data_IF_731154397307
#
_entry.id   IF_731154397307
#
_cell.length_a   1.000
_cell.length_b   1.000
_cell.length_c   1.000
_cell.angle_alpha   90.00
_cell.angle_beta   90.00
_cell.angle_gamma   90.00
#
_symmetry.space_group_name_H-M   'P 1'
#
loop_
_entity.id
_entity.type
_entity.pdbx_description
1 polymer ?
#
# COMPACT_ATOMS: atom_id res chain seq x y z
N UNK A 1 1.59 -16.85 11.22
CA UNK A 1 0.56 -16.73 9.83
C UNK A 1 1.34 -17.19 8.50
N UNK A 2 0.40 -18.27 8.64
CA UNK A 2 0.49 -19.60 7.80
C UNK A 2 0.33 -18.54 6.05
N UNK A 3 0.91 -18.86 5.26
CA UNK A 3 0.89 -18.90 3.79
C UNK A 3 0.10 -19.13 3.19
N UNK A 4 -1.35 -19.01 3.13
CA UNK A 4 -2.39 -19.11 2.31
C UNK A 4 -2.40 -17.88 1.51
N UNK A 5 -2.27 -17.54 0.15
CA UNK A 5 -2.76 -16.86 -0.34
C UNK A 5 -4.38 -16.49 -0.54
N UNK A 6 -4.93 -15.66 0.68
CA UNK A 6 -6.57 -15.41 0.87
C UNK A 6 -6.85 -14.34 0.48
N UNK A 7 -7.20 -13.65 -0.43
CA UNK A 7 -8.07 -12.58 -0.47
C UNK A 7 -9.15 -12.49 0.19
N UNK A 8 -8.88 -10.75 1.38
CA UNK A 8 -9.78 -10.88 2.19
C UNK A 8 -10.70 -9.58 1.76
N UNK A 9 -11.94 -9.57 2.16
CA UNK A 9 -12.87 -7.72 2.18
C UNK A 9 -11.97 -7.02 2.75
N UNK A 10 -11.76 -6.09 2.12
CA UNK A 10 -10.79 -4.80 2.90
C UNK A 10 -12.08 -3.59 2.57
N UNK A 11 -12.30 -2.42 3.69
CA UNK A 11 -12.58 -1.42 3.58
C UNK A 11 -11.14 -0.33 3.54
N UNK A 12 -11.31 0.37 2.22
CA UNK A 12 -10.39 1.39 2.05
C UNK A 12 -10.72 2.54 2.15
N UNK A 13 -10.51 3.21 3.01
CA UNK A 13 -10.78 4.85 3.16
C UNK A 13 -9.28 6.00 2.82
N UNK A 14 -9.87 6.55 1.83
CA UNK A 14 -8.40 7.60 1.57
C UNK A 14 -9.29 9.26 1.99
N UNK A 15 -7.72 10.16 1.84
CA UNK A 15 -7.74 11.31 1.57
C UNK A 15 -6.81 11.89 1.83
N UNK A 16 -6.80 13.30 1.46
CA UNK A 16 -5.70 13.94 1.64
C UNK A 16 -5.91 15.75 1.50
N UNK A 17 -4.88 16.13 2.18
CA UNK A 17 -4.53 17.82 2.27
C UNK A 17 -3.36 18.28 1.98
N UNK A 18 -3.15 19.35 2.71
CA UNK A 18 -1.77 20.05 2.23
C UNK A 18 -0.73 19.90 2.24
N UNK A 19 -0.43 18.73 2.74
CA UNK A 19 0.69 17.94 3.09
C UNK A 19 1.27 16.41 2.59
N UNK A 20 0.06 15.88 1.99
CA UNK A 20 0.12 14.50 1.40
C UNK A 20 -1.47 13.83 1.63
N UNK A 21 -1.41 12.70 0.83
CA UNK A 21 -2.59 11.84 0.58
C UNK A 21 -1.84 10.31 1.81
N UNK A 22 -3.63 10.42 2.15
CA UNK A 22 -3.10 8.74 2.96
C UNK A 22 -4.50 7.45 2.50
N UNK A 23 -3.85 6.26 2.51
CA UNK A 23 -4.85 5.13 2.23
C UNK A 23 -4.48 4.23 3.32
N UNK A 24 -5.84 4.11 4.20
CA UNK A 24 -6.17 3.52 5.00
C UNK A 24 -6.86 1.88 4.48
N UNK A 25 -6.15 1.11 5.05
CA UNK A 25 -6.63 -0.50 4.66
C UNK A 25 -6.83 -1.07 6.11
N UNK A 26 -8.48 -1.58 5.94
CA UNK A 26 -9.05 -2.56 7.10
C UNK A 26 -9.14 -3.59 6.76
N UNK A 27 -8.15 -4.57 7.12
CA UNK A 27 -8.55 -6.01 6.91
C UNK A 27 -8.83 -6.89 8.10
N UNK A 28 -9.99 -6.87 8.99
CA UNK A 28 -10.50 -7.48 9.37
C UNK A 28 -10.03 -5.92 10.86
N UNK A 29 -9.70 -6.50 11.99
CA UNK A 29 -8.98 -5.81 13.23
C UNK A 29 -7.71 -5.47 12.53
N UNK A 30 -6.97 -5.34 11.44
CA UNK A 30 -6.04 -5.27 11.28
C UNK A 30 -6.31 -3.77 10.30
N UNK A 31 -4.99 -3.06 10.57
CA UNK A 31 -4.89 -1.61 10.03
C UNK A 31 -3.81 -1.62 9.49
N UNK A 32 -3.59 -0.91 7.72
CA UNK A 32 -2.41 -0.42 7.34
C UNK A 32 -2.48 0.96 6.83
N UNK A 33 -1.93 1.91 7.54
CA UNK A 33 -2.02 2.95 7.03
C UNK A 33 -1.06 3.33 5.86
N UNK A 34 -1.12 3.99 4.80
CA UNK A 34 -0.36 4.57 3.92
C UNK A 34 -0.49 5.84 3.76
N UNK A 35 0.85 6.65 3.96
CA UNK A 35 0.76 7.96 3.48
C UNK A 35 2.19 8.02 1.59
N UNK A 36 1.68 9.35 1.35
CA UNK A 36 2.20 10.06 0.02
C UNK A 36 2.35 11.24 0.32
N UNK A 37 3.54 11.47 -0.06
CA UNK A 37 3.68 13.44 -0.09
C UNK A 37 3.16 13.97 -0.96
N UNK A 38 2.67 14.67 -0.99
CA UNK A 38 1.94 15.80 -2.28
C UNK A 38 3.18 16.76 -2.71
N UNK A 39 3.98 16.98 -1.42
CA UNK A 39 4.86 18.29 -1.59
C UNK A 39 5.95 18.47 -2.51
N UNK A 40 6.16 16.72 -3.28
CA UNK A 40 7.29 16.49 -4.29
C UNK A 40 6.24 16.02 -5.69
N UNK A 41 5.50 17.04 -6.60
CA UNK A 41 5.11 16.42 -7.69
C UNK A 41 5.87 15.41 -8.51
N UNK A 42 7.29 16.43 -8.70
CA UNK A 42 8.17 16.03 -9.84
C UNK A 42 8.83 15.26 -9.67
N UNK A 43 9.65 14.86 -8.06
CA UNK A 43 10.40 13.62 -7.72
C UNK A 43 9.66 12.34 -8.31
N UNK A 44 10.33 11.55 -9.48
CA UNK A 44 10.09 10.29 -9.32
C UNK A 44 10.68 9.33 -7.91
N UNK A 45 10.73 10.15 -6.89
CA UNK A 45 11.06 9.73 -5.65
C UNK A 45 9.82 10.04 -4.72
N UNK A 46 8.31 9.43 -5.08
CA UNK A 46 7.05 10.05 -4.34
C UNK A 46 7.58 9.34 -2.76
N UNK A 47 7.74 10.08 -1.93
CA UNK A 47 8.32 9.64 -0.67
C UNK A 47 6.70 8.72 0.11
N UNK A 48 6.66 7.79 0.12
CA UNK A 48 5.57 6.70 0.84
C UNK A 48 6.48 6.27 2.22
N UNK A 49 5.00 6.18 3.00
CA UNK A 49 5.38 5.83 4.27
C UNK A 49 4.30 4.33 4.53
N UNK A 50 4.25 3.77 5.66
CA UNK A 50 3.52 2.44 5.81
C UNK A 50 3.67 1.99 7.06
N UNK A 51 2.56 2.01 7.85
CA UNK A 51 2.55 1.64 9.13
C UNK A 51 1.24 0.86 9.48
N UNK A 52 0.78 0.83 11.21
CA UNK A 52 -0.73 -0.15 11.21
C UNK A 52 -1.02 1.27 11.72
N UNK A 53 -0.31 2.05 12.14
CA UNK A 53 -1.08 3.79 12.88
C UNK A 53 0.06 4.78 12.34
N UNK A 54 -0.46 6.25 12.65
CA UNK A 54 0.69 7.33 11.97
C UNK A 54 2.27 7.03 13.07
N UNK A 55 2.21 6.64 14.56
CA UNK A 55 3.50 6.44 15.21
C UNK A 55 4.39 5.42 14.79
N UNK A 56 3.92 4.61 13.60
CA UNK A 56 4.59 3.31 13.51
C UNK A 56 4.97 3.32 11.74
N UNK A 57 4.60 4.51 11.31
CA UNK A 57 4.99 4.91 9.78
C UNK A 57 6.82 4.53 9.42
N UNK A 58 6.89 3.63 8.62
CA UNK A 58 7.85 3.21 8.15
C UNK A 58 8.09 3.66 6.68
N UNK A 59 9.46 4.26 6.38
CA UNK A 59 9.31 4.32 4.32
C UNK A 59 9.06 2.61 3.74
N UNK A 60 8.53 3.24 2.62
CA UNK A 60 7.66 1.87 2.12
C UNK A 60 8.01 2.34 0.19
N UNK A 61 7.61 1.29 -0.10
CA UNK A 61 7.85 1.04 -1.69
C UNK A 61 6.35 0.79 -2.39
N UNK A 62 5.95 1.42 -3.47
CA UNK A 62 4.85 1.31 -4.08
C UNK A 62 5.46 -0.41 -4.84
N UNK A 63 4.49 -1.29 -5.46
CA UNK A 63 4.93 -1.89 -6.39
C UNK A 63 3.72 -2.76 -7.02
N UNK A 64 3.73 -3.80 -7.83
CA UNK A 64 2.46 -4.70 -8.41
C UNK A 64 2.38 -5.56 -8.22
N UNK A 65 1.17 -6.24 -7.98
CA UNK A 65 1.08 -8.11 -8.50
C UNK A 65 0.34 -8.56 -9.27
N UNK A 66 0.36 -9.17 -9.92
CA UNK A 66 -0.25 -9.92 -10.94
C UNK A 66 -1.96 -10.53 -10.24
N UNK A 67 -2.81 -10.39 -10.60
CA UNK A 67 -3.79 -10.63 -10.05
C UNK A 67 -4.13 -12.28 -10.05
N UNK A 68 -3.78 -12.66 -11.16
CA UNK A 68 -3.77 -14.43 -10.95
C UNK A 68 -2.70 -15.20 -10.49
N UNK A 69 -1.36 -15.03 -11.08
CA UNK A 69 0.26 -15.37 -10.50
C UNK A 69 0.31 -15.09 -9.23
N UNK A 70 -0.05 -14.00 -8.69
CA UNK A 70 0.90 -13.48 -7.65
C UNK A 70 2.01 -12.72 -7.62
N UNK A 71 2.65 -12.71 -8.81
CA UNK A 71 4.12 -12.85 -9.57
C UNK A 71 4.13 -10.91 -9.56
N UNK A 72 5.23 -10.70 -8.97
CA UNK A 72 5.49 -9.15 -9.57
C UNK A 72 5.41 -8.71 -10.26
N UNK A 73 5.24 -7.20 -10.71
CA UNK A 73 5.11 -6.69 -12.20
C UNK A 73 5.78 -5.89 -12.20
N UNK A 74 7.13 -5.87 -13.30
CA UNK A 74 7.71 -4.49 -13.38
C UNK A 74 7.41 -3.03 -13.44
N UNK A 75 6.20 -3.56 -14.12
CA UNK A 75 5.36 -2.16 -14.41
C UNK A 75 3.62 -2.44 -14.29
N UNK A 76 2.88 -1.42 -13.95
CA UNK A 76 1.63 -1.70 -13.82
C UNK A 76 0.57 -2.20 -15.02
N UNK A 77 -0.03 -2.99 -14.79
CA UNK A 77 -0.63 -3.86 -15.79
C UNK A 77 -2.32 -3.57 -15.42
N UNK A 78 -3.01 -3.21 -16.00
CA UNK A 78 -4.56 -3.31 -16.08
C UNK A 78 -5.36 -4.94 -15.23
N UNK A 79 -6.02 -4.35 -13.95
CA UNK A 79 -6.26 -5.19 -13.08
C UNK A 79 -5.69 -5.91 -12.03
N UNK A 80 -4.25 -5.62 -12.19
CA UNK A 80 -3.08 -5.84 -11.77
C UNK A 80 -3.46 -5.65 -9.85
N UNK A 81 -2.95 -5.86 -8.16
CA UNK A 81 -3.18 -5.26 -7.18
C UNK A 81 -1.53 -4.29 -7.50
N UNK A 82 -2.48 -3.18 -6.67
CA UNK A 82 -1.31 -2.29 -6.55
C UNK A 82 -1.11 -2.93 -4.89
N UNK A 83 0.61 -2.33 -4.32
CA UNK A 83 1.07 -2.99 -3.13
C UNK A 83 2.19 -2.13 -2.56
N UNK A 84 2.11 -2.53 -1.37
CA UNK A 84 3.13 -1.82 -0.69
C UNK A 84 4.01 -2.49 0.78
N UNK A 85 5.27 -2.32 0.41
CA UNK A 85 5.78 -3.03 1.56
C UNK A 85 7.50 -1.80 2.15
N UNK A 86 6.97 -2.35 3.62
CA UNK A 86 7.88 -1.49 4.13
C UNK A 86 9.46 -1.95 3.78
N UNK A 87 10.20 -0.85 3.56
CA UNK A 87 11.55 -0.92 3.49
C UNK A 87 12.76 -1.79 4.40
N UNK A 88 12.09 -1.58 5.54
CA UNK A 88 13.02 -2.04 7.07
C UNK A 88 12.12 -2.77 7.83
N UNK A 89 11.14 -3.43 7.25
CA UNK A 89 9.77 -2.99 8.34
C UNK A 89 9.52 -4.66 7.75
N UNK A 90 8.39 -5.23 8.42
CA UNK A 90 7.67 -6.53 8.03
C UNK A 90 6.32 -6.26 7.17
N UNK A 91 5.91 -5.10 7.23
CA UNK A 91 4.50 -4.79 6.31
C UNK A 91 4.75 -5.19 5.26
N UNK A 92 3.74 -5.81 4.48
CA UNK A 92 3.39 -5.91 3.10
C UNK A 92 1.93 -6.04 2.86
N UNK A 93 1.38 -5.61 2.34
CA UNK A 93 -0.04 -5.22 1.60
C UNK A 93 -0.45 -4.75 0.84
N UNK A 94 -1.28 -5.53 0.20
CA UNK A 94 -2.02 -5.52 -1.47
C UNK A 94 -3.36 -5.01 -1.54
N UNK A 95 -3.64 -4.04 -2.52
CA UNK A 95 -5.43 -3.83 -2.69
C UNK A 95 -5.72 -3.55 -3.92
N UNK A 96 -6.92 -3.53 -4.03
CA UNK A 96 -7.59 -3.42 -5.74
C UNK A 96 -9.03 -2.59 -5.08
N UNK A 97 -9.29 -1.78 -6.20
CA UNK A 97 -11.04 -1.62 -5.64
C UNK A 97 -11.43 -2.05 -7.16
N UNK A 98 -12.86 -2.53 -6.88
CA UNK A 98 -13.73 -3.09 -8.21
C UNK A 98 -14.07 -2.15 -9.03
#
# INVERSE_FOLDING_TARGET
MDGKNITKGCIISSGGGAGGMYTLLTIGEKEYLIEESTMNPDSEDRSISMGGDSDELLEAKEYYRDKKTKKELKEYKEGAWLCYKQVSGKMDACYRSR
#
